data_IF_653834137082
#
_entry.id   IF_653834137082
#
_cell.length_a   1.000
_cell.length_b   1.000
_cell.length_c   1.000
_cell.angle_alpha   90.00
_cell.angle_beta   90.00
_cell.angle_gamma   90.00
#
_symmetry.space_group_name_H-M   'P 1'
#
loop_
_entity.id
_entity.type
_entity.pdbx_description
1 polymer ?
#
# COMPACT_ATOMS: atom_id res chain seq x y z
N UNK A 1 -31.22 -25.99 18.02
CA UNK A 1 -30.68 -24.24 18.06
C UNK A 1 -30.90 -23.96 17.09
N UNK A 2 -30.83 -22.68 16.46
CA UNK A 2 -31.84 -22.06 15.22
C UNK A 2 -30.66 -20.66 14.89
N UNK A 3 -29.55 -20.34 14.29
CA UNK A 3 -28.87 -19.73 13.68
C UNK A 3 -29.40 -19.08 12.76
N UNK A 4 -30.17 -18.13 12.36
CA UNK A 4 -30.48 -17.62 11.05
C UNK A 4 -29.75 -16.87 10.51
N UNK A 5 -29.51 -17.24 9.51
CA UNK A 5 -28.96 -16.42 8.23
C UNK A 5 -29.94 -16.23 7.26
N UNK A 6 -30.05 -15.03 6.88
CA UNK A 6 -30.65 -14.42 5.82
C UNK A 6 -30.38 -15.18 4.84
N UNK A 7 -30.06 -15.75 4.05
CA UNK A 7 -29.18 -16.17 2.92
C UNK A 7 -30.51 -16.01 1.53
N UNK A 8 -30.12 -15.09 0.99
CA UNK A 8 -30.56 -15.03 -1.20
C UNK A 8 -30.18 -16.30 -1.00
N UNK A 9 -30.80 -17.09 -1.49
CA UNK A 9 -31.09 -18.69 -2.08
C UNK A 9 -30.40 -18.40 -3.33
N UNK A 10 -29.30 -18.03 -4.03
CA UNK A 10 -28.40 -18.22 -4.83
C UNK A 10 -28.16 -20.05 -5.15
N UNK A 11 -29.10 -20.29 -6.01
CA UNK A 11 -29.58 -21.44 -6.98
C UNK A 11 -28.05 -21.33 -8.37
N UNK A 12 -27.14 -21.50 -8.12
CA UNK A 12 -26.08 -21.66 -9.12
C UNK A 12 -26.32 -23.31 -10.00
N UNK A 13 -26.40 -22.80 -11.30
CA UNK A 13 -26.72 -24.14 -11.92
C UNK A 13 -25.50 -25.30 -12.48
N UNK A 14 -25.78 -26.81 -12.12
CA UNK A 14 -24.82 -27.16 -12.07
C UNK A 14 -23.77 -26.83 -13.11
N UNK A 15 -24.22 -26.23 -14.15
CA UNK A 15 -23.15 -25.72 -15.42
C UNK A 15 -22.04 -24.47 -15.05
N UNK A 16 -22.81 -23.69 -14.25
CA UNK A 16 -21.76 -23.16 -13.29
C UNK A 16 -21.07 -23.24 -12.33
N UNK A 17 -21.55 -24.23 -11.75
CA UNK A 17 -20.41 -25.20 -10.79
C UNK A 17 -19.31 -25.90 -11.36
N UNK A 18 -19.67 -26.56 -13.00
CA UNK A 18 -18.73 -27.20 -13.70
C UNK A 18 -17.97 -25.83 -14.10
N UNK A 19 -18.23 -24.81 -14.86
CA UNK A 19 -16.76 -23.74 -14.73
C UNK A 19 -16.42 -22.81 -13.68
N UNK A 20 -17.06 -23.25 -12.29
CA UNK A 20 -16.31 -22.84 -11.31
C UNK A 20 -15.13 -23.76 -11.07
N UNK A 21 -15.42 -25.06 -10.97
CA UNK A 21 -14.77 -26.10 -10.44
C UNK A 21 -13.24 -25.88 -11.71
N UNK A 22 -13.97 -25.85 -13.01
CA UNK A 22 -12.84 -25.74 -13.68
C UNK A 22 -11.92 -24.12 -13.65
N UNK A 23 -12.27 -23.26 -13.44
CA UNK A 23 -11.42 -22.06 -13.04
C UNK A 23 -10.82 -22.44 -11.75
N UNK A 24 -10.96 -23.29 -11.33
CA UNK A 24 -10.69 -23.29 -9.77
C UNK A 24 -8.74 -24.90 -10.30
N UNK A 25 -9.50 -25.80 -10.74
CA UNK A 25 -8.24 -26.45 -11.33
C UNK A 25 -7.06 -26.03 -12.00
N UNK A 26 -7.78 -24.72 -13.20
CA UNK A 26 -6.68 -23.98 -14.01
C UNK A 26 -6.04 -23.19 -13.21
N UNK A 27 -6.74 -22.26 -11.95
CA UNK A 27 -5.86 -21.32 -10.83
C UNK A 27 -4.93 -22.58 -10.34
N UNK A 28 -5.53 -23.50 -9.44
CA UNK A 28 -4.75 -24.39 -9.02
C UNK A 28 -3.16 -25.10 -9.63
N UNK A 29 -3.51 -25.08 -10.83
CA UNK A 29 -1.98 -25.60 -11.36
C UNK A 29 -1.00 -24.17 -11.86
N UNK A 30 -1.56 -22.76 -11.64
CA UNK A 30 -1.08 -21.77 -12.09
C UNK A 30 -0.32 -21.55 -10.89
N UNK A 31 -1.29 -21.94 -9.48
CA UNK A 31 -0.68 -21.60 -8.35
C UNK A 31 0.79 -22.50 -8.08
N UNK A 32 0.67 -24.14 -8.61
CA UNK A 32 1.79 -25.32 -8.11
C UNK A 32 2.97 -24.61 -9.09
N UNK A 33 2.28 -24.08 -9.99
CA UNK A 33 3.86 -23.79 -11.30
C UNK A 33 4.04 -22.27 -11.02
N UNK A 34 3.97 -21.93 -9.51
CA UNK A 34 4.40 -20.13 -9.37
C UNK A 34 6.24 -20.77 -8.88
N UNK A 35 6.86 -19.71 -9.20
CA UNK A 35 8.14 -19.90 -9.56
C UNK A 35 8.53 -18.39 -8.52
N UNK A 36 7.88 -17.73 -7.86
CA UNK A 36 8.43 -16.51 -7.30
C UNK A 36 7.16 -15.70 -6.80
N UNK A 37 7.07 -15.78 -5.45
CA UNK A 37 6.32 -14.41 -4.62
C UNK A 37 6.95 -13.46 -4.21
N UNK A 38 6.50 -12.56 -4.31
CA UNK A 38 7.04 -11.23 -3.56
C UNK A 38 6.11 -10.00 -3.32
N UNK A 39 6.68 -9.34 -1.87
CA UNK A 39 5.85 -8.43 -1.16
C UNK A 39 6.06 -7.34 -2.07
N UNK A 40 4.87 -6.32 -2.36
CA UNK A 40 5.15 -5.25 -2.38
C UNK A 40 4.35 -4.06 -2.00
N UNK A 41 5.21 -2.99 -1.25
CA UNK A 41 4.54 -2.20 -0.76
C UNK A 41 4.22 -0.51 -1.73
N UNK A 42 2.68 -0.15 -1.16
CA UNK A 42 2.79 1.22 -2.08
C UNK A 42 2.73 2.32 -0.79
N UNK A 43 3.48 3.53 -1.10
CA UNK A 43 3.45 4.35 0.08
C UNK A 43 3.91 5.53 -0.63
N UNK A 44 3.45 6.65 -0.33
CA UNK A 44 3.59 8.32 -0.23
C UNK A 44 2.30 9.10 0.32
N UNK A 45 1.62 10.02 0.03
CA UNK A 45 0.70 10.91 0.68
C UNK A 45 -0.45 10.50 0.38
N UNK A 46 -1.10 10.52 1.45
CA UNK A 46 -2.86 10.81 1.40
C UNK A 46 -3.53 11.39 -0.33
N UNK A 47 -4.27 11.12 -0.91
CA UNK A 47 -4.77 11.34 -2.06
C UNK A 47 -4.11 11.06 -3.47
N UNK A 48 -2.87 11.05 -3.67
CA UNK A 48 -1.80 10.88 -4.49
C UNK A 48 -1.93 9.48 -5.22
N UNK A 49 -2.66 8.90 -5.32
CA UNK A 49 -4.00 7.43 -6.43
C UNK A 49 -3.43 6.66 -6.00
N UNK A 50 -2.76 5.81 -4.75
CA UNK A 50 -2.29 4.60 -4.44
C UNK A 50 -3.05 3.41 -4.72
N UNK A 51 -4.28 3.62 -4.22
CA UNK A 51 -5.24 2.70 -4.44
C UNK A 51 -5.64 2.42 -5.19
N UNK A 52 -5.76 4.01 -6.66
CA UNK A 52 -6.53 3.64 -7.51
C UNK A 52 -5.40 2.91 -8.87
N UNK A 53 -4.31 2.81 -7.81
CA UNK A 53 -3.62 2.57 -9.13
C UNK A 53 -3.04 0.96 -9.07
N UNK A 54 -3.22 0.54 -7.38
CA UNK A 54 -3.52 -0.79 -7.18
C UNK A 54 -5.03 -1.55 -7.48
N UNK A 55 -6.14 -1.18 -7.83
CA UNK A 55 -6.97 -1.10 -8.75
C UNK A 55 -6.83 -1.43 -9.79
N UNK A 56 -6.06 -0.74 -10.37
CA UNK A 56 -6.43 -0.53 -12.09
C UNK A 56 -5.57 -1.59 -12.69
N UNK A 57 -4.38 -1.84 -11.63
CA UNK A 57 -3.55 -2.93 -11.85
C UNK A 57 -4.46 -4.63 -11.98
N UNK A 58 -5.27 -4.51 -10.68
CA UNK A 58 -5.64 -5.86 -10.69
C UNK A 58 -6.78 -6.46 -10.71
N UNK A 59 -7.43 -4.94 -12.10
CA UNK A 59 -8.60 -4.89 -12.60
C UNK A 59 -9.68 -4.75 -12.49
N UNK A 60 -9.71 -4.44 -11.25
CA UNK A 60 -11.13 -3.64 -10.60
C UNK A 60 -11.29 -2.37 -11.05
N UNK A 61 -11.39 -1.90 -11.99
CA UNK A 61 -11.31 -0.51 -12.68
C UNK A 61 -11.06 0.55 -11.78
N UNK A 62 -11.25 1.85 -12.06
CA UNK A 62 -11.17 3.21 -11.78
C UNK A 62 -12.82 3.55 -10.99
N UNK A 63 -13.01 4.47 -9.52
CA UNK A 63 -13.23 4.51 -8.96
C UNK A 63 -13.38 5.73 -8.76
N UNK A 64 -14.03 7.00 -9.24
CA UNK A 64 -14.12 8.67 -9.18
C UNK A 64 -14.29 8.74 -7.59
N UNK A 65 -15.45 8.35 -6.81
CA UNK A 65 -15.51 8.65 -5.91
C UNK A 65 -14.47 7.89 -4.90
N UNK A 66 -13.83 9.42 -4.35
CA UNK A 66 -12.63 9.38 -3.33
C UNK A 66 -13.38 8.44 -2.18
N UNK A 67 -12.30 8.06 -1.41
CA UNK A 67 -12.74 7.10 -0.19
C UNK A 67 -11.37 6.68 0.68
N UNK A 68 -11.00 7.78 1.68
CA UNK A 68 -9.62 7.31 2.01
C UNK A 68 -9.00 6.45 1.84
N UNK A 69 -8.02 5.41 2.02
CA UNK A 69 -8.04 4.24 2.22
C UNK A 69 -7.73 4.31 4.28
N UNK A 70 -8.52 3.56 4.66
CA UNK A 70 -8.70 3.86 6.81
C UNK A 70 -8.07 2.36 6.83
N UNK A 71 -6.49 2.83 7.28
CA UNK A 71 -4.88 1.42 7.48
C UNK A 71 -4.60 1.21 6.16
N UNK A 72 -4.73 -0.46 6.15
CA UNK A 72 -4.21 -1.07 4.94
C UNK A 72 -4.99 -1.85 4.25
N UNK A 73 -5.08 -1.81 2.92
CA UNK A 73 -5.76 -2.97 2.14
C UNK A 73 -4.82 -3.25 1.54
N UNK A 74 -5.09 -5.10 0.79
CA UNK A 74 -3.94 -5.66 0.20
C UNK A 74 -4.77 -6.47 -0.84
N UNK A 75 -3.97 -6.85 -1.89
CA UNK A 75 -4.16 -7.22 -3.55
C UNK A 75 -3.22 -8.50 -3.75
N UNK A 76 -3.40 -9.63 -4.70
CA UNK A 76 -3.10 -10.63 -4.73
C UNK A 76 -2.71 -10.32 -6.75
N UNK A 77 -2.14 -10.48 -6.89
CA UNK A 77 -2.22 -10.68 -8.16
C UNK A 77 -1.29 -11.58 -9.27
N UNK A 78 -1.30 -12.96 -9.92
CA UNK A 78 -0.37 -14.07 -10.57
C UNK A 78 -0.07 -12.98 -11.67
N UNK A 79 1.02 -12.47 -12.16
CA UNK A 79 1.36 -12.12 -13.59
C UNK A 79 2.49 -13.34 -14.23
N UNK A 80 2.23 -13.59 -15.27
CA UNK A 80 3.27 -14.81 -15.74
C UNK A 80 4.35 -13.46 -16.73
N UNK A 81 5.74 -13.61 -16.10
CA UNK A 81 7.14 -13.06 -16.64
C UNK A 81 7.94 -14.18 -17.28
N UNK A 82 8.95 -13.87 -18.26
CA UNK A 82 9.41 -14.73 -18.90
C UNK A 82 10.27 -15.86 -18.02
N UNK A 83 10.08 -15.38 -16.78
CA UNK A 83 11.10 -16.45 -16.12
C UNK A 83 9.97 -17.30 -14.46
N UNK A 84 8.68 -17.03 -15.37
CA UNK A 84 7.58 -17.95 -14.96
C UNK A 84 6.48 -17.27 -14.03
N UNK A 85 5.61 -17.90 -13.85
CA UNK A 85 4.16 -17.30 -12.89
C UNK A 85 5.29 -16.95 -11.51
N UNK A 86 4.80 -15.31 -11.26
CA UNK A 86 4.81 -14.62 -10.47
C UNK A 86 4.10 -14.70 -10.11
N UNK A 87 3.69 -14.10 -8.39
CA UNK A 87 2.74 -13.79 -7.05
C UNK A 87 3.25 -12.90 -6.85
N UNK A 88 2.25 -11.17 -6.83
CA UNK A 88 2.65 -10.23 -6.28
C UNK A 88 1.90 -9.85 -5.19
N UNK A 89 2.47 -10.32 -3.70
CA UNK A 89 1.12 -9.51 -2.51
C UNK A 89 1.15 -7.91 -2.80
N UNK A 90 0.33 -7.07 -2.95
CA UNK A 90 0.71 -5.66 -2.98
C UNK A 90 -0.05 -5.16 -2.00
N UNK A 91 0.49 -4.25 -0.90
CA UNK A 91 0.05 -3.58 0.37
C UNK A 91 -0.27 -2.00 0.06
N UNK A 92 -1.50 -1.60 0.01
CA UNK A 92 -1.55 -0.29 -0.15
C UNK A 92 -2.05 0.12 1.48
N UNK A 93 -0.86 1.01 1.64
CA UNK A 93 -0.62 1.34 2.92
C UNK A 93 -1.54 2.59 3.03
N UNK A 94 -2.47 3.54 3.83
CA UNK A 94 -2.77 4.72 4.25
C UNK A 94 -1.41 5.52 4.25
N UNK A 95 -1.75 6.66 3.37
CA UNK A 95 -0.64 7.88 3.55
C UNK A 95 -1.20 8.73 4.54
N UNK A 96 -2.09 8.73 5.55
CA UNK A 96 -2.10 9.70 6.47
C UNK A 96 -1.40 9.45 7.45
N UNK A 97 -0.78 10.50 7.74
CA UNK A 97 0.27 10.73 9.33
C UNK A 97 -0.21 9.91 10.42
N UNK A 98 -1.68 9.48 10.50
CA UNK A 98 -2.37 9.27 11.84
C UNK A 98 -2.30 7.85 11.98
N UNK A 99 -1.76 7.21 10.66
CA UNK A 99 -1.59 5.77 10.82
C UNK A 99 -0.07 5.31 10.74
N UNK A 100 0.92 5.91 11.22
CA UNK A 100 1.99 5.90 10.72
C UNK A 100 2.76 4.50 12.26
N UNK A 101 2.05 4.56 13.28
CA UNK A 101 2.57 3.71 13.73
C UNK A 101 1.89 2.10 13.53
N UNK A 102 1.26 2.22 12.87
CA UNK A 102 1.11 1.01 11.42
C UNK A 102 2.41 0.84 10.66
N UNK A 103 2.45 1.38 10.08
CA UNK A 103 3.35 1.39 8.74
C UNK A 103 4.51 0.40 9.30
N UNK A 104 5.19 0.47 10.51
CA UNK A 104 6.81 -0.66 10.51
C UNK A 104 6.18 -1.64 10.38
N UNK A 105 4.67 -2.12 10.27
CA UNK A 105 4.17 -4.15 10.80
C UNK A 105 4.80 -4.30 9.25
N UNK A 106 3.90 -3.07 8.02
CA UNK A 106 3.50 -3.56 6.65
C UNK A 106 5.14 -3.15 6.07
N UNK A 107 6.05 -2.74 6.61
CA UNK A 107 7.27 -2.36 5.92
C UNK A 107 8.12 -3.92 6.05
N UNK A 108 8.18 -4.66 7.33
CA UNK A 108 8.72 -5.59 7.23
C UNK A 108 8.49 -6.39 6.39
N UNK A 109 9.31 -7.09 5.74
CA UNK A 109 9.45 -8.54 4.54
C UNK A 109 9.12 -7.81 3.25
N UNK A 110 8.93 -6.43 2.99
CA UNK A 110 8.71 -5.91 1.66
C UNK A 110 10.04 -6.27 0.52
N UNK A 111 9.36 -6.85 -0.66
CA UNK A 111 10.57 -7.09 -1.68
C UNK A 111 10.96 -6.23 -2.79
N UNK A 112 10.01 -5.20 -2.82
CA UNK A 112 10.08 -4.19 -3.84
C UNK A 112 8.46 -2.82 -2.91
N UNK A 113 9.46 -1.98 -2.76
CA UNK A 113 8.16 -0.13 -2.56
C UNK A 113 7.98 0.55 -4.43
N UNK A 114 6.28 0.73 -4.19
CA UNK A 114 5.85 1.76 -5.01
C UNK A 114 6.02 3.34 -4.14
N UNK A 115 6.66 3.62 -4.31
CA UNK A 115 6.50 5.37 -3.83
C UNK A 115 5.52 6.57 -4.34
N UNK A 116 4.37 6.88 -4.23
CA UNK A 116 3.90 7.92 -5.28
C UNK A 116 3.56 9.08 -5.17
N UNK A 117 4.08 9.96 -5.83
CA UNK A 117 3.44 11.23 -5.54
C UNK A 117 2.49 11.47 -6.56
N UNK A 118 1.85 12.85 -6.54
CA UNK A 118 0.77 13.38 -7.91
C UNK A 118 1.64 14.72 -8.53
N UNK A 119 1.57 14.37 -9.64
CA UNK A 119 2.18 15.34 -10.70
C UNK A 119 1.46 16.66 -10.19
N UNK A 120 0.65 16.76 -10.05
CA UNK A 120 -0.46 18.22 -9.73
C UNK A 120 -0.26 18.98 -8.47
N UNK A 121 0.69 18.07 -7.54
CA UNK A 121 0.56 17.92 -6.15
C UNK A 121 2.18 18.10 -5.76
N UNK A 122 2.59 19.44 -5.68
CA UNK A 122 3.78 20.01 -4.95
C UNK A 122 4.54 18.94 -3.75
N UNK A 123 3.59 19.29 -2.54
CA UNK A 123 3.36 19.29 -1.39
C UNK A 123 3.71 17.21 -1.50
N UNK A 124 2.92 16.71 -2.29
CA UNK A 124 3.55 15.38 -1.89
C UNK A 124 4.46 14.75 -2.93
N UNK A 125 5.04 15.78 -3.42
CA UNK A 125 6.71 15.44 -4.28
C UNK A 125 7.46 16.00 -3.31
N UNK A 126 7.03 16.60 -2.50
CA UNK A 126 8.28 17.25 -1.70
C UNK A 126 8.59 16.30 -0.09
N UNK A 127 6.94 15.63 -0.24
CA UNK A 127 6.94 14.73 1.29
C UNK A 127 7.46 13.45 0.68
N UNK A 128 7.42 13.04 -0.87
CA UNK A 128 8.23 11.85 -1.15
C UNK A 128 9.39 11.42 -0.31
N UNK A 129 10.74 12.68 -0.20
CA UNK A 129 11.65 12.14 0.57
C UNK A 129 11.46 11.61 1.89
N UNK A 130 10.05 12.04 2.93
CA UNK A 130 10.26 11.72 4.17
C UNK A 130 9.71 9.86 4.09
N UNK A 131 8.80 9.62 3.12
CA UNK A 131 7.87 8.23 2.92
C UNK A 131 9.68 7.35 2.94
N UNK A 132 10.33 7.92 2.16
CA UNK A 132 11.82 6.98 2.02
C UNK A 132 12.08 6.75 3.06
N UNK A 133 12.93 7.93 3.60
CA UNK A 133 13.41 8.19 4.98
C UNK A 133 12.56 7.27 6.05
N UNK A 134 11.54 7.45 6.13
CA UNK A 134 10.35 6.63 7.26
C UNK A 134 10.98 4.75 6.86
N UNK A 135 10.46 4.76 5.76
CA UNK A 135 10.59 2.89 5.13
C UNK A 135 12.03 2.84 5.40
N UNK A 136 13.30 3.66 5.07
CA UNK A 136 14.37 2.97 5.51
C UNK A 136 14.75 2.69 6.84
N UNK A 137 13.79 3.86 7.98
CA UNK A 137 14.05 3.44 9.25
C UNK A 137 13.39 2.43 10.08
N UNK A 138 12.52 1.66 8.65
CA UNK A 138 11.90 0.21 9.69
C UNK A 138 12.91 -1.07 8.93
N UNK A 139 13.19 -0.61 7.86
CA UNK A 139 13.95 -2.22 7.04
C UNK A 139 14.90 -2.19 7.12
N UNK A 140 15.05 -3.37 7.17
CA UNK A 140 17.04 -3.97 7.94
C UNK A 140 17.61 -3.39 6.33
N UNK A 141 17.37 -4.03 5.21
CA UNK A 141 17.64 -4.42 3.86
C UNK A 141 16.56 -3.53 2.73
N UNK A 142 17.11 -2.34 2.34
CA UNK A 142 15.91 -1.52 1.30
C UNK A 142 16.01 -2.74 0.11
N UNK A 143 14.53 -2.96 0.26
CA UNK A 143 14.18 -3.53 -1.25
C UNK A 143 14.33 -2.30 -2.38
N UNK A 144 13.93 -3.24 -3.98
CA UNK A 144 14.38 -2.54 -4.62
C UNK A 144 12.81 -1.17 -4.81
N UNK A 145 13.11 0.28 -5.21
CA UNK A 145 12.73 1.04 -5.91
C UNK A 145 12.01 1.34 -6.60
N UNK A 146 10.79 1.74 -7.07
CA UNK A 146 10.01 2.62 -8.23
C UNK A 146 9.36 3.91 -7.58
N UNK A 147 9.48 5.35 -8.37
CA UNK A 147 8.77 6.31 -8.03
C UNK A 147 8.44 6.22 -9.19
N UNK A 148 6.57 6.69 -8.67
CA UNK A 148 5.56 6.56 -9.45
C UNK A 148 5.43 8.14 -9.66
N UNK A 149 4.97 9.00 -10.56
CA UNK A 149 4.64 10.19 -10.52
C UNK A 149 2.91 10.10 -11.38
N UNK A 150 2.17 10.24 -10.66
CA UNK A 150 0.64 9.57 -10.96
C UNK A 150 -0.24 10.85 -11.49
N UNK A 151 -0.98 10.74 -11.85
CA UNK A 151 -2.45 11.85 -12.51
C UNK A 151 -1.66 12.76 -13.60
N UNK A 152 -0.82 11.76 -14.64
CA UNK A 152 -0.52 12.50 -15.86
C UNK A 152 -1.25 12.91 -16.51
N UNK A 153 -2.47 12.57 -16.47
CA UNK A 153 -3.77 13.06 -17.61
C UNK A 153 -4.23 14.53 -16.92
N UNK A 154 -3.79 14.78 -15.70
CA UNK A 154 -4.20 16.03 -14.80
C UNK A 154 -3.12 17.48 -15.78
N UNK A 155 -1.86 17.17 -16.20
CA UNK A 155 -0.73 17.58 -16.58
C UNK A 155 -1.70 19.25 -17.58
N UNK A 156 -2.17 19.09 -18.31
CA UNK A 156 -3.06 19.58 -19.23
C UNK A 156 -4.27 20.98 -18.87
N UNK A 157 -4.45 20.11 -17.43
CA UNK A 157 -5.40 21.17 -16.59
C UNK A 157 -4.48 22.25 -15.76
N UNK A 158 -3.01 22.17 -15.34
CA UNK A 158 -2.94 22.66 -14.25
C UNK A 158 -1.65 23.44 -15.08
N UNK A 159 -1.38 24.70 -14.31
CA UNK A 159 -0.06 25.91 -14.69
C UNK A 159 1.20 25.21 -14.89
N UNK A 160 1.67 25.34 -15.65
CA UNK A 160 3.25 24.78 -15.44
C UNK A 160 4.14 24.88 -14.57
N UNK A 161 4.40 25.69 -13.94
CA UNK A 161 4.89 26.16 -12.80
C UNK A 161 4.52 25.60 -12.00
N UNK A 162 3.22 24.80 -11.64
CA UNK A 162 2.27 24.12 -10.33
C UNK A 162 2.95 22.51 -10.24
N UNK A 163 3.22 22.08 -11.83
CA UNK A 163 3.19 20.62 -11.69
C UNK A 163 4.88 20.42 -12.05
N UNK A 164 4.96 18.80 -11.03
CA UNK A 164 6.50 18.06 -11.14
C UNK A 164 6.31 18.03 -12.80
N UNK A 165 7.91 18.11 -12.94
CA UNK A 165 8.43 17.73 -14.62
C UNK A 165 8.76 16.75 -14.73
N UNK A 166 8.64 15.62 -15.51
CA UNK A 166 9.37 14.65 -15.79
C UNK A 166 11.18 14.01 -15.12
N UNK A 167 11.60 15.50 -15.49
CA UNK A 167 13.05 15.62 -15.38
C UNK A 167 13.31 16.01 -13.50
N UNK A 168 12.37 16.67 -13.12
CA UNK A 168 12.53 16.81 -11.61
C UNK A 168 12.38 15.22 -10.55
N UNK A 169 11.42 14.15 -11.30
CA UNK A 169 10.84 13.31 -11.02
C UNK A 169 12.41 12.31 -11.30
N UNK A 170 12.88 12.32 -12.61
CA UNK A 170 14.12 11.40 -13.32
C UNK A 170 15.43 11.76 -12.06
N UNK A 171 15.41 13.10 -11.84
CA UNK A 171 16.80 13.85 -11.17
C UNK A 171 16.49 12.98 -9.63
N UNK A 172 15.42 13.52 -9.02
CA UNK A 172 15.23 12.83 -7.66
C UNK A 172 15.25 11.40 -7.62
N UNK A 173 14.98 10.78 -8.21
CA UNK A 173 15.01 8.93 -8.46
C UNK A 173 16.40 8.69 -8.33
N UNK A 174 17.20 9.31 -9.56
CA UNK A 174 19.18 9.03 -9.61
C UNK A 174 19.65 9.36 -8.19
N UNK A 175 19.28 10.70 -7.63
CA UNK A 175 20.00 11.25 -6.25
C UNK A 175 19.40 9.80 -5.08
N UNK A 176 17.71 9.37 -5.47
CA UNK A 176 18.06 8.33 -4.08
C UNK A 176 18.29 7.16 -4.06
N UNK A 177 19.01 6.79 -5.65
CA UNK A 177 19.28 5.25 -6.25
C UNK A 177 20.67 5.19 -5.53
N UNK A 178 21.61 6.65 -5.57
CA UNK A 178 22.87 6.64 -5.31
C UNK A 178 22.90 6.45 -3.70
N UNK A 179 21.83 7.42 -3.42
CA UNK A 179 22.54 8.01 -1.66
C UNK A 179 21.67 6.55 -0.76
N UNK A 180 20.98 5.35 -1.27
CA UNK A 180 20.41 4.67 -0.52
C UNK A 180 21.04 3.40 -1.25
N UNK A 181 22.33 3.29 -2.27
CA UNK A 181 23.06 2.27 -3.00
C UNK A 181 21.68 1.15 -3.25
N UNK A 182 20.45 1.90 -3.70
CA UNK A 182 19.45 0.81 -4.08
C UNK A 182 18.87 0.99 -5.39
N UNK A 183 18.71 -0.23 -6.40
CA UNK A 183 18.27 0.21 -7.38
C UNK A 183 16.61 0.46 -7.66
N UNK A 184 16.48 1.81 -8.47
CA UNK A 184 15.47 2.84 -8.40
C UNK A 184 15.38 2.94 -9.79
N UNK A 185 13.99 2.87 -10.19
CA UNK A 185 13.62 3.68 -11.41
C UNK A 185 12.17 4.89 -11.44
N UNK A 186 11.74 5.15 -11.85
CA UNK A 186 11.11 6.90 -12.53
C UNK A 186 10.43 6.16 -13.50
N UNK A 187 8.70 6.26 -13.50
CA UNK A 187 7.97 6.35 -13.94
C UNK A 187 6.87 6.93 -13.65
N UNK A 188 6.33 7.56 -15.10
CA UNK A 188 5.00 8.45 -15.09
C UNK A 188 3.94 7.54 -14.84
N UNK A 189 2.84 7.57 -14.48
CA UNK A 189 1.44 7.19 -14.33
C UNK A 189 0.07 8.07 -14.44
N UNK A 190 -0.69 7.38 -14.49
CA UNK A 190 -2.11 7.62 -14.77
C UNK A 190 -3.29 6.61 -14.19
N UNK A 191 -3.55 6.81 -13.22
CA UNK A 191 -4.33 5.65 -12.53
C UNK A 191 -6.07 5.78 -13.54
N UNK A 192 -6.18 6.62 -14.43
CA UNK A 192 -7.73 6.98 -14.74
C UNK A 192 -7.30 6.51 -16.21
N UNK A 193 -6.33 6.82 -16.81
CA UNK A 193 -6.22 6.34 -18.36
C UNK A 193 -5.92 4.45 -18.34
N UNK A 194 -5.08 4.04 -17.15
CA UNK A 194 -4.03 3.09 -17.17
C UNK A 194 -2.56 3.12 -17.48
N UNK A 195 -2.23 4.29 -17.86
CA UNK A 195 -1.04 4.68 -18.56
C UNK A 195 0.19 4.15 -17.37
N UNK A 196 1.40 3.44 -18.33
CA UNK A 196 2.28 2.90 -17.94
C UNK A 196 1.96 1.96 -16.28
N UNK A 197 0.68 2.00 -15.64
CA UNK A 197 0.43 0.61 -14.63
C UNK A 197 1.23 -0.86 -14.93
N UNK A 198 0.86 -1.34 -15.70
CA UNK A 198 1.11 -2.48 -15.89
C UNK A 198 2.84 -2.52 -15.83
N UNK A 199 3.15 -1.52 -17.20
CA UNK A 199 5.03 -1.72 -16.65
C UNK A 199 5.38 -0.95 -15.72
N UNK A 200 4.97 -0.47 -14.81
CA UNK A 200 5.70 -0.53 -13.44
C UNK A 200 5.91 -1.40 -12.64
N UNK A 201 4.58 -2.09 -12.50
CA UNK A 201 4.83 -3.58 -11.96
C UNK A 201 5.20 -4.40 -12.72
N UNK A 202 5.52 -4.49 -13.89
CA UNK A 202 6.26 -5.68 -14.41
C UNK A 202 7.89 -5.12 -14.66
N UNK A 203 8.20 -3.71 -14.36
CA UNK A 203 9.56 -3.32 -14.10
C UNK A 203 9.98 -3.38 -13.05
N UNK A 204 9.21 -3.26 -11.86
CA UNK A 204 9.41 -3.90 -10.63
C UNK A 204 9.76 -5.39 -10.13
N UNK A 205 8.94 -5.79 -10.72
CA UNK A 205 8.92 -7.87 -10.46
C UNK A 205 9.56 -8.37 -11.27
N UNK A 206 10.49 -7.64 -12.27
CA UNK A 206 11.63 -8.13 -13.57
C UNK A 206 13.13 -7.48 -12.60
N UNK A 207 12.82 -6.07 -11.85
CA UNK A 207 13.87 -5.83 -10.69
C UNK A 207 13.95 -6.93 -9.50
N UNK A 208 13.19 -7.33 -8.76
CA UNK A 208 13.01 -8.21 -7.84
C UNK A 208 13.51 -9.46 -7.87
N UNK A 209 13.14 -10.46 -9.50
CA UNK A 209 13.49 -11.29 -9.78
C UNK A 209 15.31 -11.29 -10.29
N UNK A 210 15.87 -10.35 -10.62
CA UNK A 210 17.27 -10.39 -11.24
C UNK A 210 17.79 -8.75 -10.64
N UNK A 211 18.22 -9.35 -9.31
CA UNK A 211 18.64 -8.35 -8.49
C UNK A 211 19.94 -7.86 -8.76
N UNK A 212 20.84 -8.72 -9.38
CA UNK A 212 22.10 -9.09 -9.79
C UNK A 212 22.16 -7.59 -11.21
N UNK A 213 20.81 -7.55 -12.13
CA UNK A 213 20.89 -6.59 -13.46
C UNK A 213 20.73 -5.11 -12.74
N UNK A 214 20.56 -5.22 -11.51
CA UNK A 214 20.30 -3.95 -10.89
C UNK A 214 21.26 -3.30 -10.58
N UNK A 215 22.87 -3.71 -10.17
CA UNK A 215 23.92 -2.90 -9.62
C UNK A 215 23.70 -1.39 -10.91
N UNK A 216 24.51 -0.26 -10.75
CA UNK A 216 24.42 0.94 -11.83
C UNK A 216 25.56 0.56 -12.50
N UNK A 217 25.30 1.02 -13.91
CA UNK A 217 26.10 1.02 -15.03
C UNK A 217 27.12 1.56 -14.56
N UNK A 218 28.86 0.99 -14.08
CA UNK A 218 29.85 1.70 -14.05
C UNK A 218 29.98 2.25 -15.47
N UNK A 219 30.34 3.43 -15.59
CA UNK A 219 30.81 4.19 -17.20
C UNK A 219 31.76 3.30 -17.65
N UNK A 220 31.76 4.13 -18.62
CA UNK A 220 32.59 4.03 -19.91
C UNK A 220 32.92 3.00 -20.94
N UNK A 221 32.40 3.18 -21.98
CA UNK A 221 32.97 2.22 -23.05
C UNK A 221 33.95 2.91 -23.88
N UNK A 222 35.70 3.00 -23.50
CA UNK A 222 36.58 3.10 -24.64
C UNK A 222 37.03 1.90 -24.97
N UNK A 223 37.19 2.08 -26.26
CA UNK A 223 37.73 0.71 -27.42
C UNK A 223 39.37 0.73 -27.30
N UNK A 224 39.51 -0.66 -27.13
CA UNK A 224 40.48 -1.32 -28.12
C UNK A 224 42.27 -0.89 -27.36
N UNK A 225 43.08 -2.11 -27.46
CA UNK A 225 43.53 -2.87 -28.33
C UNK A 225 45.02 -3.61 -27.43
N UNK A 226 45.62 -4.28 -28.09
CA UNK A 226 45.84 -5.61 -27.19
C UNK A 226 47.59 -5.97 -27.08
N UNK A 227 47.83 -7.31 -26.08
CA UNK A 227 49.32 -8.14 -26.17
C UNK A 227 49.92 -7.61 -24.96
N UNK A 228 50.32 -8.69 -23.99
CA UNK A 228 51.18 -9.07 -23.96
C UNK A 228 50.93 -10.49 -23.30
N UNK A 229 51.92 -12.03 -23.36
CA UNK A 229 52.03 -12.71 -22.64
C UNK A 229 53.02 -12.91 -21.36
N UNK A 230 52.55 -13.96 -20.09
CA UNK A 230 53.52 -14.72 -19.44
C UNK A 230 52.76 -15.64 -18.33
N UNK A 231 53.33 -16.94 -18.47
CA UNK A 231 52.93 -18.05 -17.60
C UNK A 231 53.97 -18.34 -16.66
N UNK A 232 53.94 -19.57 -16.07
CA UNK A 232 53.49 -20.00 -14.62
C UNK A 232 54.49 -20.32 -13.74
N UNK A 233 54.03 -20.42 -12.45
CA UNK A 233 54.88 -20.77 -11.30
C UNK A 233 53.17 -21.74 -10.23
N UNK A 234 54.19 -23.16 -9.94
CA UNK A 234 53.51 -24.09 -9.09
C UNK A 234 53.37 -23.70 -7.91
N UNK A 235 52.42 -24.55 -7.10
CA UNK A 235 52.03 -25.29 -5.89
C UNK A 235 53.23 -25.83 -4.99
N UNK A 236 52.90 -26.19 -3.73
CA UNK A 236 52.61 -27.36 -3.36
C UNK A 236 51.69 -27.24 -2.27
N UNK A 237 50.70 -28.60 -2.20
CA UNK A 237 50.08 -29.61 -1.68
C UNK A 237 50.54 -29.45 -0.12
N UNK A 238 49.56 -29.49 0.90
CA UNK A 238 49.05 -30.62 1.64
C UNK A 238 47.91 -31.19 1.89
N UNK A 239 47.80 -32.63 2.34
CA UNK A 239 46.86 -34.10 2.15
C UNK A 239 45.92 -34.38 2.82
N UNK A 240 44.51 -34.02 2.76
CA UNK A 240 43.58 -34.83 3.71
C UNK A 240 43.24 -35.52 4.69
N UNK A 241 41.89 -36.29 5.34
CA UNK A 241 41.03 -36.89 4.49
C UNK A 241 39.45 -36.13 5.72
N UNK A 242 38.68 -36.06 4.80
CA UNK A 242 37.19 -36.50 5.37
C UNK A 242 35.93 -37.05 4.64
N UNK A 243 35.94 -38.63 4.53
CA UNK A 243 34.63 -39.21 4.54
C UNK A 243 33.24 -38.48 3.70
N UNK A 244 33.00 -39.70 2.46
CA UNK A 244 31.74 -39.57 1.69
C UNK A 244 30.70 -39.78 2.35
N UNK A 245 30.03 -38.74 1.80
CA UNK A 245 28.51 -40.11 1.49
C UNK A 245 27.61 -39.07 0.50
N UNK A 246 27.74 -38.99 -0.85
CA UNK A 246 27.03 -38.57 -2.09
C UNK A 246 25.88 -39.48 -2.66
N UNK A 247 24.45 -39.09 -2.35
CA UNK A 247 23.51 -40.16 -2.93
C UNK A 247 22.38 -39.35 -3.00
N UNK A 248 22.34 -38.62 -3.91
CA UNK A 248 21.27 -38.17 -4.95
C UNK A 248 21.04 -38.46 -6.62
N UNK A 249 21.08 -39.41 -7.03
CA UNK A 249 21.09 -39.83 -8.61
C UNK A 249 19.59 -39.27 -9.00
N UNK A 250 19.70 -38.18 -9.72
CA UNK A 250 18.56 -38.39 -11.20
C UNK A 250 18.28 -39.78 -11.54
N UNK A 251 17.56 -39.49 -11.75
CA UNK A 251 16.20 -40.90 -12.42
C UNK A 251 14.85 -40.53 -13.25
N UNK A 252 15.80 -39.43 -14.41
CA UNK A 252 15.34 -39.13 -15.50
C UNK A 252 15.80 -40.63 -16.83
N UNK A 253 14.77 -40.73 -17.46
CA UNK A 253 14.95 -42.02 -18.53
C UNK A 253 15.57 -43.69 -18.42
N UNK A 254 14.94 -44.38 -18.28
CA UNK A 254 15.12 -45.89 -18.96
C UNK A 254 13.80 -46.69 -19.24
N UNK A 255 13.45 -47.13 -20.47
CA UNK A 255 12.57 -48.05 -20.88
C UNK A 255 11.39 -48.72 -20.12
N UNK A 256 10.69 -48.87 -21.18
CA UNK A 256 9.13 -49.58 -21.27
C UNK A 256 9.43 -51.24 -20.92
N UNK A 257 9.48 -51.38 -19.60
CA UNK A 257 9.20 -52.07 -18.87
C UNK A 257 7.62 -53.59 -19.44
N UNK A 258 7.66 -54.07 -19.97
CA UNK A 258 6.21 -54.78 -19.97
C UNK A 258 6.40 -55.39 -19.03
N UNK A 259 5.92 -55.00 -17.51
CA UNK A 259 5.28 -56.20 -16.69
C UNK A 259 3.99 -56.82 -16.77
N UNK A 260 4.48 -58.04 -17.50
CA UNK A 260 3.03 -59.12 -17.90
C UNK A 260 2.80 -59.81 -16.30
N UNK A 261 2.60 -58.81 -15.23
CA UNK A 261 1.79 -59.82 -14.06
C UNK A 261 1.18 -58.44 -13.42
N UNK A 262 -0.32 -58.91 -13.97
CA UNK A 262 -1.84 -58.65 -13.87
C UNK A 262 -2.01 -58.28 -11.67
N UNK A 263 -1.30 -58.36 -11.43
CA UNK A 263 -1.32 -57.99 -9.83
C UNK A 263 0.12 -56.80 -9.34
N UNK A 264 1.14 -57.28 -10.05
CA UNK A 264 1.81 -55.71 -10.01
C UNK A 264 1.62 -54.31 -10.79
N UNK A 265 0.59 -54.51 -12.00
CA UNK A 265 -0.17 -53.72 -12.97
C UNK A 265 -1.75 -52.99 -11.28
N UNK A 266 -2.26 -54.00 -11.25
CA UNK A 266 -3.27 -53.48 -10.49
C UNK A 266 -2.64 -52.40 -9.15
N UNK A 267 -1.64 -52.98 -8.65
CA UNK A 267 -1.12 -52.15 -7.36
C UNK A 267 0.06 -51.19 -7.38
N UNK A 268 0.41 -50.90 -8.85
CA UNK A 268 1.04 -49.74 -9.10
C UNK A 268 0.34 -48.39 -9.76
N UNK A 269 -1.32 -48.97 -10.65
CA UNK A 269 -2.04 -48.15 -10.83
C UNK A 269 -2.74 -47.55 -9.25
N UNK A 270 -2.87 -48.37 -8.41
CA UNK A 270 -3.66 -47.54 -7.08
C UNK A 270 -2.47 -46.87 -6.33
N UNK A 271 -1.23 -47.45 -6.68
CA UNK A 271 -0.29 -46.12 -6.18
C UNK A 271 -0.07 -44.89 -6.57
N UNK A 272 -0.41 -44.74 -8.58
CA UNK A 272 -0.45 -43.62 -8.74
C UNK A 272 -1.42 -42.67 -8.01
N UNK A 273 -2.44 -43.50 -8.38
CA UNK A 273 -4.12 -42.66 -7.46
C UNK A 273 -4.05 -42.23 -6.68
N UNK A 274 -3.28 -43.41 -5.11
CA UNK A 274 -3.35 -42.41 -4.09
C UNK A 274 -2.11 -41.37 -4.37
N UNK A 275 -1.14 -41.32 -5.32
CA UNK A 275 -0.21 -40.55 -5.47
C UNK A 275 -0.60 -39.05 -5.83
N UNK A 276 -1.53 -39.66 -6.41
CA UNK A 276 -2.75 -38.70 -7.20
C UNK A 276 -3.86 -37.55 -5.91
N UNK A 277 -4.17 -38.52 -4.95
CA UNK A 277 -5.27 -38.05 -4.42
C UNK A 277 -3.86 -37.60 -2.94
N UNK A 278 -3.45 -37.46 -2.65
CA UNK A 278 -2.31 -37.11 -1.79
C UNK A 278 -1.92 -35.87 -2.52
N UNK A 279 -1.42 -35.68 -3.64
CA UNK A 279 -0.82 -34.53 -3.90
C UNK A 279 -2.28 -33.29 -4.09
N UNK A 280 -3.50 -34.00 -4.33
CA UNK A 280 -4.57 -32.16 -4.17
C UNK A 280 -5.26 -32.58 -2.65
N UNK A 281 -4.50 -33.06 -1.60
CA UNK A 281 -5.25 -33.31 -0.54
C UNK A 281 -4.30 -32.19 0.18
N UNK A 282 -2.80 -32.00 -0.31
CA UNK A 282 -1.86 -31.15 0.25
C UNK A 282 -2.02 -30.11 -0.72
N UNK A 283 -2.70 -30.00 -1.76
CA UNK A 283 -2.61 -28.28 -2.33
C UNK A 283 -3.77 -27.98 -1.83
N UNK A 284 -5.01 -28.45 -1.64
CA UNK A 284 -6.05 -28.26 -1.19
C UNK A 284 -5.66 -27.44 0.54
N UNK A 285 -5.06 -28.32 1.37
CA UNK A 285 -4.59 -27.74 2.23
C UNK A 285 -3.76 -26.23 2.53
N UNK A 286 -2.72 -25.96 1.14
CA UNK A 286 -2.33 -24.97 1.20
C UNK A 286 -3.11 -23.52 0.61
N UNK A 287 -3.87 -23.85 -0.05
CA UNK A 287 -4.50 -22.96 -0.56
C UNK A 287 -5.56 -23.06 0.20
N UNK A 288 -6.13 -23.37 1.71
CA UNK A 288 -7.14 -22.99 2.51
C UNK A 288 -6.28 -22.39 3.74
N UNK A 289 -4.32 -22.69 4.39
CA UNK A 289 -4.00 -22.18 4.91
C UNK A 289 -3.64 -20.56 4.16
N UNK A 290 -3.57 -20.54 3.20
CA UNK A 290 -3.48 -19.11 2.29
C UNK A 290 -4.62 -18.54 2.71
N UNK A 291 -5.57 -18.82 2.00
CA UNK A 291 -7.19 -18.06 2.34
C UNK A 291 -7.66 -17.71 3.76
N UNK A 292 -7.41 -18.37 4.53
CA UNK A 292 -7.54 -18.36 6.26
C UNK A 292 -6.36 -17.47 7.00
N UNK A 293 -4.94 -17.16 6.25
CA UNK A 293 -4.21 -16.19 6.45
C UNK A 293 -4.15 -14.90 5.91
N UNK A 294 -5.06 -15.19 4.28
CA UNK A 294 -5.69 -13.60 3.74
C UNK A 294 -6.98 -13.30 4.45
N UNK A 295 -7.70 -14.09 4.84
CA UNK A 295 -9.12 -13.55 5.77
C UNK A 295 -8.71 -12.59 7.10
N UNK A 296 -7.93 -13.86 7.84
CA UNK A 296 -7.23 -13.52 8.90
C UNK A 296 -6.78 -12.08 9.01
N UNK A 297 -5.79 -11.85 7.89
CA UNK A 297 -4.66 -10.87 7.98
C UNK A 297 -6.23 -9.09 7.96
N UNK A 298 -6.85 -9.59 6.93
CA UNK A 298 -8.14 -9.09 6.39
C UNK A 298 -8.66 -8.25 7.48
N UNK A 299 -9.04 -9.47 8.06
CA UNK A 299 -9.71 -9.14 9.73
C UNK A 299 -9.01 -8.33 10.65
N UNK A 300 -7.87 -8.80 10.85
CA UNK A 300 -6.97 -7.78 11.82
C UNK A 300 -7.01 -6.39 11.06
N UNK A 301 -6.29 -5.90 10.09
CA UNK A 301 -6.64 -4.40 9.51
C UNK A 301 -7.84 -3.91 9.68
N UNK A 302 -8.84 -5.01 9.54
CA UNK A 302 -10.29 -3.98 9.39
C UNK A 302 -10.59 -3.85 11.18
N UNK A 303 -10.29 -4.78 12.13
CA UNK A 303 -10.53 -4.29 13.94
C UNK A 303 -9.48 -3.29 14.09
N UNK A 304 -8.00 -3.42 13.78
CA UNK A 304 -7.13 -2.35 13.53
C UNK A 304 -7.37 -1.12 13.71
N UNK A 305 -7.99 -0.56 12.49
CA UNK A 305 -7.99 0.13 11.52
C UNK A 305 -9.36 0.72 12.10
N UNK A 306 -10.69 0.28 12.98
CA UNK A 306 -11.66 0.65 13.28
C UNK A 306 -11.14 0.92 14.85
N UNK A 307 -10.38 0.36 15.67
CA UNK A 307 -9.78 1.13 16.73
C UNK A 307 -8.82 2.14 16.52
N UNK A 308 -8.02 2.49 15.71
CA UNK A 308 -7.66 3.89 15.37
C UNK A 308 -8.85 4.90 15.22
N UNK A 309 -9.87 4.83 14.15
CA UNK A 309 -10.77 5.58 14.08
C UNK A 309 -11.51 6.22 15.50
N UNK A 310 -11.63 5.48 16.20
CA UNK A 310 -12.48 5.39 17.44
C UNK A 310 -11.77 6.04 18.24
N UNK A 311 -10.26 5.88 18.64
CA UNK A 311 -9.21 6.35 19.28
C UNK A 311 -9.21 7.96 19.01
N UNK A 312 -9.08 8.06 17.28
CA UNK A 312 -9.27 9.48 16.66
C UNK A 312 -10.39 10.56 16.92
N UNK A 313 -11.99 9.54 16.36
CA UNK A 313 -13.21 10.29 16.90
C UNK A 313 -12.61 10.71 18.18
N UNK A 314 -12.33 9.77 19.16
CA UNK A 314 -12.89 10.33 20.70
C UNK A 314 -11.82 11.45 20.38
N UNK A 315 -10.72 11.78 20.39
CA UNK A 315 -9.81 12.38 20.52
C UNK A 315 -10.29 13.97 20.12
N UNK A 316 -10.96 14.03 18.78
CA UNK A 316 -11.60 15.29 17.93
C UNK A 316 -12.89 15.29 19.39
N UNK A 317 -13.60 14.45 19.26
CA UNK A 317 -14.79 14.82 20.09
C UNK A 317 -14.47 15.27 21.78
N UNK A 318 -13.23 15.19 22.25
CA UNK A 318 -12.56 15.73 23.41
C UNK A 318 -12.35 16.81 23.00
N UNK A 319 -11.18 17.76 22.13
CA UNK A 319 -11.20 18.75 21.67
C UNK A 319 -12.44 19.81 21.45
N UNK A 320 -13.41 19.16 20.49
CA UNK A 320 -14.54 19.98 20.85
C UNK A 320 -15.44 20.19 21.81
N UNK A 321 -15.34 19.41 22.56
CA UNK A 321 -16.15 19.57 23.76
C UNK A 321 -15.26 20.91 24.68
N UNK A 322 -14.35 20.44 24.73
CA UNK A 322 -13.33 21.49 24.92
C UNK A 322 -13.31 23.13 24.71
N UNK A 323 -13.55 23.34 22.97
CA UNK A 323 -13.63 24.41 22.47
C UNK A 323 -14.83 25.12 22.57
N UNK A 324 -15.83 24.09 23.03
CA UNK A 324 -17.84 24.41 23.29
C UNK A 324 -17.71 25.13 24.51
N UNK A 325 -17.44 24.10 25.32
CA UNK A 325 -16.61 24.79 27.06
C UNK A 325 -16.33 25.91 26.91
N UNK A 326 -15.22 26.24 26.22
CA UNK A 326 -14.31 27.91 26.71
C UNK A 326 -15.24 28.38 25.84
N UNK A 327 -15.72 28.02 24.74
CA UNK A 327 -17.01 29.42 24.39
C UNK A 327 -17.78 29.80 24.73
N UNK A 328 -18.69 29.09 25.58
CA UNK A 328 -19.99 29.04 26.51
C UNK A 328 -19.53 29.87 27.96
N UNK A 329 -18.09 29.58 28.38
CA UNK A 329 -17.74 30.33 29.19
C UNK A 329 -17.45 31.83 28.85
N UNK A 330 -16.73 32.17 27.93
CA UNK A 330 -16.74 33.10 26.85
C UNK A 330 -18.24 34.04 26.52
N UNK A 331 -19.33 33.17 26.41
CA UNK A 331 -20.45 34.13 26.11
C UNK A 331 -21.18 34.44 27.63
N UNK A 332 -20.87 33.15 28.65
CA UNK A 332 -21.86 33.73 30.09
C UNK A 332 -20.78 35.11 30.23
N UNK A 333 -19.46 35.34 30.26
CA UNK A 333 -18.96 36.74 30.74
C UNK A 333 -19.16 37.80 29.66
N UNK A 334 -19.65 37.34 28.36
CA UNK A 334 -20.09 38.92 27.09
C UNK A 334 -21.85 39.12 27.96
N UNK A 335 -21.99 37.99 28.33
CA UNK A 335 -23.98 38.34 28.68
C UNK A 335 -23.60 38.92 29.91
N UNK A 336 -22.89 38.73 30.71
CA UNK A 336 -22.52 39.67 32.00
C UNK A 336 -22.41 41.11 31.97
N UNK A 337 -21.12 41.45 31.01
CA UNK A 337 -20.44 42.53 30.82
C UNK A 337 -21.69 43.43 30.27
N UNK A 338 -22.72 42.55 29.48
CA UNK A 338 -23.77 43.69 28.55
C UNK A 338 -24.52 43.81 29.47
N UNK A 339 -25.26 43.37 30.67
CA UNK A 339 -25.98 43.33 31.50
C UNK A 339 -25.51 44.56 32.64
N UNK A 340 -24.17 44.29 32.87
CA UNK A 340 -23.64 45.44 33.56
C UNK A 340 -23.53 46.82 32.96
N UNK A 341 -23.43 46.96 31.43
CA UNK A 341 -23.43 47.86 31.07
C UNK A 341 -24.20 48.80 30.46
N UNK A 342 -25.83 47.83 30.33
CA UNK A 342 -27.01 48.06 30.44
C UNK A 342 -27.76 49.06 31.49
N UNK A 343 -27.11 48.19 32.82
CA UNK A 343 -27.41 48.67 33.85
C UNK A 343 -27.05 50.34 33.78
N UNK A 344 -25.45 50.33 33.32
CA UNK A 344 -25.00 52.07 33.78
C UNK A 344 -25.99 52.99 32.71
N UNK A 345 -26.19 52.36 31.83
CA UNK A 345 -26.98 53.14 30.81
C UNK A 345 -28.40 53.39 31.78
N UNK A 346 -28.95 52.45 32.13
CA UNK A 346 -30.37 53.07 32.81
C UNK A 346 -30.08 54.11 33.63
N UNK A 347 -29.29 53.77 34.72
CA UNK A 347 -28.99 54.93 35.50
C UNK A 347 -28.56 56.07 35.09
N UNK A 348 -27.98 56.07 33.86
CA UNK A 348 -27.78 57.73 33.29
C UNK A 348 -29.27 58.45 32.61
N UNK A 349 -29.87 56.91 32.15
CA UNK A 349 -31.12 57.91 31.95
C UNK A 349 -32.26 58.05 32.87
N UNK A 350 -31.88 57.37 33.93
CA UNK A 350 -32.80 58.01 35.09
C UNK A 350 -32.33 59.43 35.74
N UNK A 351 -30.92 59.44 35.92
CA UNK A 351 -29.92 60.80 36.13
C UNK A 351 -30.75 61.84 35.17
N UNK A 352 -30.65 61.82 33.77
CA UNK A 352 -30.78 62.60 32.92
C UNK A 352 -32.18 63.13 33.41
N UNK A 353 -33.65 61.69 33.58
CA UNK A 353 -34.79 62.23 33.84
C UNK A 353 -34.79 63.74 35.01
N UNK A 354 -34.49 62.69 36.07
CA UNK A 354 -34.35 63.77 37.32
C UNK A 354 -34.41 64.90 37.00
N UNK A 355 -32.97 65.42 36.16
CA UNK A 355 -32.73 66.73 35.94
C UNK A 355 -33.62 67.30 35.19
N UNK A 356 -34.25 66.62 33.99
CA UNK A 356 -35.20 67.21 33.16
C UNK A 356 -36.47 67.86 33.95
N UNK A 357 -37.00 67.08 35.10
CA UNK A 357 -37.96 67.29 35.58
C UNK A 357 -37.85 68.57 36.74
N UNK A 358 -36.19 68.39 37.25
CA UNK A 358 -36.27 69.65 38.15
C UNK A 358 -35.86 70.93 36.95
N UNK A 359 -35.49 70.85 36.24
CA UNK A 359 -35.48 71.81 35.11
C UNK A 359 -36.94 72.46 34.44
N UNK A 360 -37.48 72.10 34.16
CA UNK A 360 -39.08 71.96 34.22
C UNK A 360 -39.51 72.68 35.36
N UNK A 361 -39.63 71.91 36.88
CA UNK A 361 -40.49 73.00 37.66
C UNK A 361 -39.93 74.11 37.82
N UNK A 362 -38.21 75.02 37.38
CA UNK A 362 -38.03 75.98 37.88
C UNK A 362 -38.11 76.59 36.44
N UNK A 363 -38.19 76.47 35.34
CA UNK A 363 -39.44 77.15 34.29
C UNK A 363 -41.04 77.50 34.63
N UNK A 364 -41.23 76.25 34.92
CA UNK A 364 -43.43 76.65 35.79
C UNK A 364 -42.64 77.64 36.80
N UNK A 365 -42.09 77.86 37.30
CA UNK A 365 -41.91 78.79 38.44
C UNK A 365 -41.48 80.16 38.33
N UNK A 366 -40.57 80.12 37.31
CA UNK A 366 -40.33 81.36 36.06
C UNK A 366 -41.38 82.17 35.26
N UNK A 367 -42.15 81.05 34.70
CA UNK A 367 -43.46 81.65 33.45
C UNK A 367 -44.83 81.96 34.79
N UNK A 368 -44.54 81.66 35.86
CA UNK A 368 -45.46 82.32 36.45
C UNK A 368 -45.52 83.69 37.56
N UNK A 369 -43.66 84.17 37.35
CA UNK A 369 -43.83 85.79 37.95
C UNK A 369 -43.69 86.10 36.81
#
# INVERSE_FOLDING_TARGET
MKVCFHSRNITISNDELGKLRHYREEYDSVLESLSWQFKVCLIGDGYVGKTSIRRKYIGEGFRSNYIPTLGVDFAQKITSTKDGNTRLVIWDIAGQSQFQSLRKRYYEGCSGLILVYSVVDRESFDNASKWLVEAHGYMKKFPVLIIVANKIDLRAYYPKEDIISYEEGEEFTKMFSEKLNTPSIFIETSALTGVNIDEAFDRLTSMMIHPEVAQPLDSAQELSVPETETIPVSEPNSTTPSVESNVTASVENSSSISIEDPQVEEEMTELVDLRVKLKRAEQDLRDFSFETETNLLNLKNTVYVKKIMYEHLRKQLSQTRQEWADAYDEHVDLDKRKKDELEKIFSQIEDIRKKIETIESTVKNHVRD
#
